data_IF_954814030397
#
_entry.id   IF_954814030397
#
_cell.length_a   1.000
_cell.length_b   1.000
_cell.length_c   1.000
_cell.angle_alpha   90.00
_cell.angle_beta   90.00
_cell.angle_gamma   90.00
#
_symmetry.space_group_name_H-M   'P 1'
#
loop_
_entity.id
_entity.type
_entity.pdbx_description
1 polymer ?
#
# COMPACT_ATOMS: atom_id res chain seq x y z
N UNK A 1 -44.56 -24.96 5.53
CA UNK A 1 -43.23 -24.97 5.30
C UNK A 1 -43.09 -23.80 4.02
N UNK A 2 -42.33 -22.20 4.57
CA UNK A 2 -42.24 -21.36 3.44
C UNK A 2 -40.98 -21.67 2.57
N UNK A 3 -40.98 -20.91 1.40
CA UNK A 3 -40.04 -20.96 -0.04
C UNK A 3 -38.68 -20.60 0.72
N UNK A 4 -38.04 -21.01 0.84
CA UNK A 4 -36.40 -20.31 0.69
C UNK A 4 -35.90 -19.33 0.42
N UNK A 5 -35.98 -17.95 0.05
CA UNK A 5 -35.90 -16.75 -0.89
C UNK A 5 -34.27 -16.82 -1.35
N UNK A 6 -34.07 -16.98 -2.87
CA UNK A 6 -32.76 -16.98 -3.11
C UNK A 6 -32.43 -15.02 -3.11
N UNK A 7 -31.83 -14.96 -1.73
CA UNK A 7 -31.20 -13.50 -2.44
C UNK A 7 -30.25 -13.62 -3.28
N UNK A 8 -29.98 -13.10 -4.20
CA UNK A 8 -29.58 -12.71 -5.35
C UNK A 8 -28.39 -12.10 -4.99
N UNK A 9 -26.91 -12.56 -5.10
CA UNK A 9 -25.74 -11.53 -4.84
C UNK A 9 -25.81 -10.45 -5.83
N UNK A 10 -25.91 -9.64 -5.28
CA UNK A 10 -25.90 -8.59 -5.63
C UNK A 10 -24.19 -8.06 -5.67
N UNK A 11 -23.70 -8.31 -6.88
CA UNK A 11 -21.89 -7.91 -6.92
C UNK A 11 -22.05 -6.44 -6.96
N UNK A 12 -21.21 -6.02 -6.04
CA UNK A 12 -20.99 -4.49 -5.38
C UNK A 12 -19.93 -4.25 -6.29
N UNK A 13 -20.16 -3.02 -8.01
CA UNK A 13 -19.24 -3.20 -8.93
C UNK A 13 -17.99 -2.57 -8.66
N UNK A 14 -18.24 -1.41 -7.04
CA UNK A 14 -17.14 -0.67 -6.73
C UNK A 14 -15.70 -1.20 -6.10
N UNK A 15 -15.89 -2.65 -5.56
CA UNK A 15 -15.41 -4.17 -5.68
C UNK A 15 -14.37 -4.46 -6.79
N UNK A 16 -14.67 -4.61 -8.04
CA UNK A 16 -14.16 -4.56 -9.25
C UNK A 16 -13.20 -4.15 -9.70
N UNK A 17 -13.57 -3.23 -9.35
CA UNK A 17 -12.75 -1.72 -9.72
C UNK A 17 -11.59 -1.32 -8.56
N UNK A 18 -11.73 -2.14 -7.43
CA UNK A 18 -10.45 -1.68 -6.77
C UNK A 18 -9.06 -3.06 -7.04
N UNK A 19 -9.78 -3.72 -7.64
CA UNK A 19 -8.62 -4.90 -7.33
C UNK A 19 -8.45 -5.34 -9.30
N UNK A 20 -8.71 -4.20 -9.87
CA UNK A 20 -8.25 -4.08 -11.26
C UNK A 20 -6.62 -3.57 -10.94
N UNK A 21 -5.89 -4.19 -11.75
CA UNK A 21 -4.37 -4.40 -11.80
C UNK A 21 -4.05 -2.59 -12.10
N UNK A 22 -3.20 -1.99 -11.10
CA UNK A 22 -3.08 -1.09 -11.31
C UNK A 22 -1.65 -0.87 -11.98
N UNK A 23 -1.83 -1.25 -13.43
CA UNK A 23 -0.96 -1.58 -14.58
C UNK A 23 0.13 0.30 -14.50
N UNK A 24 0.26 0.88 -13.43
CA UNK A 24 0.78 2.08 -14.03
C UNK A 24 2.22 2.10 -12.50
N UNK A 25 2.95 1.26 -13.25
CA UNK A 25 4.42 1.55 -13.07
C UNK A 25 4.54 2.78 -11.94
N UNK A 26 5.07 2.95 -10.80
CA UNK A 26 4.94 4.24 -10.38
C UNK A 26 6.48 5.11 -11.60
N UNK A 27 6.21 6.48 -12.05
CA UNK A 27 7.07 6.52 -13.21
C UNK A 27 8.48 6.94 -11.97
N UNK A 28 9.29 6.40 -12.11
CA UNK A 28 10.48 6.64 -10.88
C UNK A 28 10.74 7.56 -11.98
N UNK A 29 10.51 8.96 -11.13
CA UNK A 29 11.69 9.77 -11.97
C UNK A 29 13.19 10.03 -11.71
N UNK A 30 14.38 9.29 -12.52
CA UNK A 30 15.21 9.61 -12.36
C UNK A 30 15.82 11.35 -12.47
N UNK A 31 16.04 11.83 -11.50
CA UNK A 31 16.63 13.07 -10.65
C UNK A 31 15.23 13.80 -9.99
N UNK A 32 14.87 13.75 -8.95
CA UNK A 32 13.78 13.92 -8.29
C UNK A 32 14.69 14.92 -7.55
N UNK A 33 14.94 16.15 -7.35
CA UNK A 33 15.46 17.06 -6.77
C UNK A 33 14.17 17.58 -5.12
N UNK A 34 15.26 17.42 -4.22
CA UNK A 34 14.30 17.74 -2.80
C UNK A 34 13.67 19.66 -2.97
N UNK A 35 12.16 20.48 -3.18
CA UNK A 35 11.74 21.00 -3.13
C UNK A 35 10.85 21.31 -2.16
N UNK A 36 10.34 22.79 -2.19
CA UNK A 36 9.30 23.41 -1.20
C UNK A 36 8.15 22.58 -1.47
N UNK A 37 7.66 21.75 -0.24
CA UNK A 37 6.04 21.02 -0.52
C UNK A 37 6.64 19.44 -1.35
N UNK A 38 7.83 19.20 -1.29
CA UNK A 38 8.04 17.60 -1.23
C UNK A 38 7.56 17.19 -0.38
N UNK A 39 7.25 16.05 -0.26
CA UNK A 39 7.50 14.74 0.59
C UNK A 39 8.42 14.13 0.63
N UNK A 40 9.07 13.94 1.92
CA UNK A 40 10.38 13.36 1.86
C UNK A 40 10.57 12.43 3.17
N UNK A 41 11.08 11.07 3.02
CA UNK A 41 11.48 10.41 3.99
C UNK A 41 13.10 10.14 4.21
N UNK A 42 13.98 9.78 5.06
CA UNK A 42 15.05 9.79 4.93
C UNK A 42 15.66 9.04 6.43
N UNK A 43 16.40 8.93 6.74
CA UNK A 43 17.40 8.02 7.39
C UNK A 43 18.07 9.52 7.99
N UNK A 44 18.12 9.78 9.19
CA UNK A 44 18.85 11.03 10.34
C UNK A 44 19.23 10.07 11.28
N UNK A 45 20.78 11.07 11.56
CA UNK A 45 21.55 10.78 12.08
C UNK A 45 21.74 11.61 13.34
N UNK A 46 21.52 12.79 13.84
CA UNK A 46 21.27 13.47 14.26
C UNK A 46 19.63 13.41 15.84
N UNK A 47 19.17 12.52 15.50
CA UNK A 47 17.46 12.22 15.76
C UNK A 47 17.81 12.15 17.35
N UNK A 48 16.91 12.29 17.85
CA UNK A 48 16.66 12.10 19.62
C UNK A 48 15.32 11.68 19.42
N UNK A 49 14.08 11.87 19.00
CA UNK A 49 12.79 10.66 18.77
C UNK A 49 12.20 10.15 17.54
N UNK A 50 13.10 10.77 16.23
CA UNK A 50 12.46 9.89 15.44
C UNK A 50 14.05 9.58 13.98
N UNK A 51 14.23 8.19 14.08
CA UNK A 51 15.55 8.34 13.16
C UNK A 51 14.78 8.10 11.77
N UNK A 52 13.58 8.08 11.41
CA UNK A 52 13.12 8.15 9.61
C UNK A 52 12.36 8.83 9.68
N UNK A 53 12.56 10.64 9.77
CA UNK A 53 11.69 11.18 9.68
C UNK A 53 10.23 11.42 8.02
N UNK A 54 9.20 11.20 8.30
CA UNK A 54 8.28 11.30 7.39
C UNK A 54 7.98 12.82 6.94
N UNK A 55 8.88 13.67 5.98
CA UNK A 55 8.69 15.01 6.11
C UNK A 55 7.99 15.72 5.18
N UNK A 56 7.40 17.02 4.90
CA UNK A 56 6.99 17.97 4.08
C UNK A 56 8.13 19.20 4.44
N UNK A 57 8.50 19.48 2.96
CA UNK A 57 9.92 20.27 2.95
C UNK A 57 8.93 21.40 3.13
N UNK A 58 9.15 22.38 3.80
CA UNK A 58 8.98 24.31 4.03
C UNK A 58 9.80 25.20 2.99
N UNK A 59 11.30 24.78 3.27
CA UNK A 59 12.35 25.56 2.95
C UNK A 59 13.36 24.97 3.14
N UNK A 60 14.78 26.12 2.81
CA UNK A 60 16.23 25.89 3.16
C UNK A 60 16.87 26.82 3.63
N UNK A 61 16.76 26.37 5.49
CA UNK A 61 17.60 27.65 5.90
C UNK A 61 19.20 27.79 5.60
N UNK A 62 19.58 28.64 5.64
CA UNK A 62 21.21 29.00 5.94
C UNK A 62 21.79 28.19 7.03
N UNK A 63 22.74 27.55 6.05
CA UNK A 63 23.82 26.81 6.71
C UNK A 63 23.65 25.64 6.68
N UNK A 64 23.07 25.14 5.44
CA UNK A 64 22.71 23.79 5.06
C UNK A 64 21.62 23.25 5.99
N UNK A 65 20.31 23.71 6.12
CA UNK A 65 19.56 23.01 7.05
C UNK A 65 18.14 22.87 6.17
N UNK A 66 17.00 22.11 6.18
CA UNK A 66 16.08 21.49 5.93
C UNK A 66 15.37 21.70 6.74
N UNK A 67 13.73 22.69 6.63
CA UNK A 67 12.67 23.10 7.30
C UNK A 67 11.89 22.02 6.90
N UNK A 68 10.99 21.46 7.86
CA UNK A 68 9.80 21.08 7.25
C UNK A 68 8.64 20.73 8.92
N UNK A 69 7.98 20.10 7.87
CA UNK A 69 6.61 19.22 9.09
C UNK A 69 6.83 18.26 9.23
N UNK A 70 7.36 17.11 10.27
CA UNK A 70 6.93 15.71 10.38
C UNK A 70 5.77 15.34 11.18
N UNK A 71 5.37 14.63 9.64
CA UNK A 71 4.02 13.94 9.98
C UNK A 71 4.00 12.96 11.01
N UNK A 72 5.44 12.18 11.43
CA UNK A 72 5.29 11.39 12.90
C UNK A 72 4.48 11.87 14.15
N UNK A 73 4.52 12.91 13.83
CA UNK A 73 3.80 13.88 15.36
C UNK A 73 2.26 14.09 15.18
N UNK A 74 1.89 14.14 13.82
CA UNK A 74 0.43 14.19 13.74
C UNK A 74 -0.25 13.35 13.55
N UNK A 75 -1.79 13.50 13.77
CA UNK A 75 -2.57 12.42 13.60
C UNK A 75 -3.26 12.24 12.23
N UNK A 76 -4.21 11.49 11.66
CA UNK A 76 -4.08 11.10 10.25
C UNK A 76 -5.00 12.37 9.51
N UNK A 77 -5.91 12.78 10.36
CA UNK A 77 -6.37 14.03 9.84
C UNK A 77 -6.36 15.21 9.61
N UNK A 78 -5.38 15.24 10.45
CA UNK A 78 -3.76 16.18 10.14
C UNK A 78 -3.44 16.17 9.14
N UNK A 79 -2.83 14.84 8.90
CA UNK A 79 -1.60 14.65 7.56
C UNK A 79 -2.84 14.92 6.41
N UNK A 80 -3.79 14.36 5.94
CA UNK A 80 -4.49 14.09 5.19
C UNK A 80 -4.72 15.61 4.43
N UNK A 81 -5.35 16.71 5.79
CA UNK A 81 -5.74 17.92 5.64
C UNK A 81 -4.60 18.95 5.06
N UNK A 82 -3.23 18.71 5.55
CA UNK A 82 -2.12 19.26 5.46
C UNK A 82 -1.69 18.62 3.59
N UNK A 83 -1.44 17.29 3.45
CA UNK A 83 -0.91 16.55 1.90
C UNK A 83 -2.36 17.67 1.18
N UNK A 84 -3.54 17.82 1.12
CA UNK A 84 -3.90 18.12 0.41
C UNK A 84 -3.30 19.44 -0.36
N UNK A 85 -3.24 20.82 0.86
CA UNK A 85 -2.94 21.86 0.72
C UNK A 85 -1.41 22.03 0.35
N UNK A 86 -0.50 21.07 0.10
CA UNK A 86 0.78 21.20 -0.66
C UNK A 86 1.08 21.40 -1.88
N UNK A 87 1.72 22.65 -1.55
CA UNK A 87 2.34 23.07 -3.30
C UNK A 87 3.38 23.33 -3.30
N UNK A 88 4.18 23.69 -4.13
CA UNK A 88 5.26 24.89 -4.33
C UNK A 88 5.21 25.60 -3.52
N UNK A 89 4.08 26.54 -3.39
CA UNK A 89 4.39 27.52 -2.33
C UNK A 89 4.26 27.05 -0.78
N UNK A 90 4.35 25.88 -0.51
CA UNK A 90 4.04 25.61 0.57
C UNK A 90 5.27 26.10 1.82
N UNK A 91 5.00 27.12 2.63
CA UNK A 91 6.09 27.32 4.13
C UNK A 91 5.34 27.64 5.17
N UNK A 92 6.15 27.88 6.01
CA UNK A 92 6.10 27.74 7.83
C UNK A 92 5.16 28.51 7.31
N UNK A 93 4.93 29.70 6.77
CA UNK A 93 3.62 31.29 7.19
C UNK A 93 2.54 30.46 6.56
N UNK A 94 2.64 29.41 5.88
CA UNK A 94 1.45 28.47 5.75
C UNK A 94 0.61 28.27 6.95
N UNK A 95 1.27 27.59 7.51
CA UNK A 95 1.02 26.66 8.72
C UNK A 95 1.18 27.45 9.86
N UNK A 96 1.66 28.49 10.61
CA UNK A 96 2.26 28.83 11.56
C UNK A 96 1.00 29.01 12.57
N UNK A 97 0.12 29.46 12.07
CA UNK A 97 -1.40 29.74 12.19
C UNK A 97 -2.58 28.57 13.29
N UNK A 98 -1.64 27.03 12.92
CA UNK A 98 -1.91 25.82 13.71
C UNK A 98 -0.92 25.76 14.49
N UNK A 99 -2.06 25.54 15.61
CA UNK A 99 -0.86 24.91 16.93
C UNK A 99 -0.60 23.97 16.97
N UNK A 100 -1.12 22.87 16.45
CA UNK A 100 -1.08 21.46 15.99
C UNK A 100 0.15 21.15 15.41
N UNK A 101 -0.47 21.69 13.98
CA UNK A 101 0.85 21.79 12.86
C UNK A 101 2.10 22.35 13.48
N UNK A 102 2.01 23.51 13.84
CA UNK A 102 3.26 24.19 14.33
C UNK A 102 4.42 23.46 15.25
N UNK A 103 3.69 22.49 16.24
CA UNK A 103 4.38 21.26 17.08
C UNK A 103 4.99 20.32 16.81
N UNK A 104 4.80 20.11 15.52
CA UNK A 104 5.48 19.30 14.37
C UNK A 104 6.46 19.61 13.54
N UNK A 105 6.94 21.55 13.25
CA UNK A 105 7.82 21.54 12.93
C UNK A 105 9.75 21.32 13.17
N UNK A 106 9.72 20.83 12.37
CA UNK A 106 11.43 20.34 12.42
C UNK A 106 12.62 20.98 11.53
N UNK A 107 13.51 21.05 12.32
CA UNK A 107 14.57 21.23 11.65
C UNK A 107 16.12 20.35 11.74
N UNK A 108 16.19 20.11 10.22
CA UNK A 108 17.25 19.34 9.96
C UNK A 108 18.64 19.09 9.51
N UNK A 109 19.86 19.26 10.19
CA UNK A 109 21.29 19.26 9.14
C UNK A 109 21.26 18.70 8.07
N UNK A 110 21.51 19.28 7.09
CA UNK A 110 21.71 18.23 5.99
C UNK A 110 22.79 17.56 6.06
N UNK A 111 23.97 17.66 6.80
CA UNK A 111 24.69 16.49 6.69
C UNK A 111 24.10 15.16 7.41
N UNK A 112 23.20 15.50 8.51
CA UNK A 112 22.52 13.91 8.93
C UNK A 112 21.52 13.29 7.86
N UNK A 113 21.01 13.79 6.91
CA UNK A 113 20.18 13.39 6.36
C UNK A 113 20.71 12.66 5.16
N UNK A 114 20.13 10.95 5.15
CA UNK A 114 20.70 9.74 4.26
C UNK A 114 19.38 9.53 3.78
N UNK A 115 20.03 8.66 2.73
CA UNK A 115 18.88 7.71 2.25
C UNK A 115 17.87 8.41 1.83
N UNK A 116 17.56 9.40 0.96
CA UNK A 116 16.32 10.18 0.88
C UNK A 116 15.67 9.57 -0.06
N UNK A 117 14.23 9.52 0.35
CA UNK A 117 13.21 9.02 -1.00
C UNK A 117 12.24 9.90 -0.89
N UNK A 118 11.69 10.48 -2.27
CA UNK A 118 10.84 11.44 -2.51
C UNK A 118 9.48 10.55 -2.96
N UNK A 119 8.48 10.94 -2.38
CA UNK A 119 6.88 10.95 -2.52
C UNK A 119 5.94 11.54 -3.08
N UNK A 120 5.30 10.97 -4.45
CA UNK A 120 4.34 11.79 -4.68
C UNK A 120 2.95 11.93 -3.83
N UNK A 121 2.71 12.81 -3.57
CA UNK A 121 2.17 13.39 -2.64
C UNK A 121 0.40 13.00 -3.03
N UNK A 122 0.34 13.18 -4.69
CA UNK A 122 -1.09 13.16 -5.17
C UNK A 122 -1.22 11.36 -4.56
N UNK A 123 -0.45 10.54 -4.77
CA UNK A 123 -0.53 9.11 -4.98
C UNK A 123 -0.67 8.75 -3.63
N UNK A 124 0.18 9.37 -2.54
CA UNK A 124 -0.23 8.87 -1.28
C UNK A 124 -1.60 9.44 -0.74
N UNK A 125 -1.77 10.90 -1.19
CA UNK A 125 -3.87 11.03 -0.64
C UNK A 125 -4.26 9.71 -1.50
N UNK A 126 -4.05 9.16 -2.06
CA UNK A 126 -5.03 8.24 -3.14
C UNK A 126 -4.79 6.88 -2.50
N UNK A 127 -3.88 6.52 -2.21
CA UNK A 127 -3.51 5.43 -0.93
C UNK A 127 -4.19 5.22 0.15
N UNK A 128 -4.20 6.89 1.01
CA UNK A 128 -4.87 7.28 2.29
C UNK A 128 -6.20 6.74 1.80
N UNK A 129 -6.60 7.07 0.66
CA UNK A 129 -8.11 7.28 0.90
C UNK A 129 -8.70 5.98 0.93
N UNK A 130 -8.03 4.89 0.08
CA UNK A 130 -8.08 3.64 -0.06
C UNK A 130 -8.25 2.69 0.95
N UNK A 131 -7.00 3.10 1.89
CA UNK A 131 -6.70 2.74 3.08
C UNK A 131 -8.04 2.66 3.93
N UNK A 132 -8.62 4.02 3.90
CA UNK A 132 -9.84 4.23 4.87
C UNK A 132 -10.97 3.39 4.30
N UNK A 133 -11.50 2.69 3.17
CA UNK A 133 -12.19 2.17 2.70
C UNK A 133 -12.30 0.80 3.69
N UNK A 134 -11.03 0.13 3.51
CA UNK A 134 -11.31 -0.89 4.27
C UNK A 134 -11.97 -0.74 5.85
N UNK A 135 -12.84 -1.36 5.86
CA UNK A 135 -13.43 -1.53 7.24
C UNK A 135 -12.88 -2.79 7.53
N UNK A 136 -12.60 -2.97 8.83
CA UNK A 136 -11.94 -4.32 9.28
C UNK A 136 -12.66 -5.35 9.34
N UNK A 137 -14.82 -5.32 9.15
CA UNK A 137 -15.30 -5.91 9.02
C UNK A 137 -15.69 -6.65 7.72
N UNK A 138 -15.21 -5.92 6.13
CA UNK A 138 -14.57 -5.78 5.17
C UNK A 138 -13.41 -6.81 4.74
N UNK A 139 -12.30 -6.46 5.16
CA UNK A 139 -10.91 -7.18 5.29
C UNK A 139 -11.56 -8.71 5.83
N UNK A 140 -12.17 -9.14 6.87
CA UNK A 140 -13.10 -9.92 7.07
C UNK A 140 -13.13 -11.01 6.38
N UNK A 141 -14.49 -10.31 6.03
CA UNK A 141 -15.40 -10.79 4.62
C UNK A 141 -14.70 -11.27 3.62
N UNK A 142 -13.43 -10.43 3.14
CA UNK A 142 -12.41 -10.85 1.94
C UNK A 142 -12.24 -12.19 1.93
N UNK A 143 -11.14 -12.10 3.39
CA UNK A 143 -10.52 -13.33 3.60
C UNK A 143 -11.76 -14.74 3.96
N UNK A 144 -12.56 -14.45 4.05
CA UNK A 144 -12.99 -15.66 4.11
C UNK A 144 -13.47 -15.77 3.31
N UNK A 145 -14.31 -15.18 1.95
CA UNK A 145 -14.29 -15.23 0.29
C UNK A 145 -12.97 -16.11 -0.13
N UNK A 146 -11.75 -15.50 -0.03
CA UNK A 146 -10.28 -15.95 -0.33
C UNK A 146 -10.13 -17.66 0.02
N UNK A 147 -10.39 -17.99 1.97
CA UNK A 147 -10.67 -19.11 1.91
C UNK A 147 -11.28 -20.25 1.08
N UNK A 148 -12.63 -19.29 1.38
CA UNK A 148 -13.90 -20.38 0.61
C UNK A 148 -13.27 -20.85 -0.70
N UNK A 149 -12.72 -19.99 -1.50
CA UNK A 149 -12.79 -20.39 -3.07
C UNK A 149 -11.33 -21.31 -3.14
N UNK A 150 -10.54 -21.03 -1.98
CA UNK A 150 -8.91 -21.58 -2.11
C UNK A 150 -9.77 -23.37 -1.70
N UNK A 151 -10.47 -23.45 -0.89
CA UNK A 151 -11.05 -24.98 -0.67
C UNK A 151 -11.44 -25.18 -1.41
N UNK A 152 -12.65 -24.46 -2.45
CA UNK A 152 -13.07 -25.02 -3.41
C UNK A 152 -12.54 -25.84 -4.51
N UNK A 153 -11.13 -24.81 -4.79
CA UNK A 153 -9.96 -25.37 -5.94
C UNK A 153 -9.26 -26.50 -5.52
N UNK A 154 -9.00 -26.94 -4.25
CA UNK A 154 -8.68 -28.13 -3.14
C UNK A 154 -9.32 -28.85 -3.60
N UNK A 155 -10.31 -29.14 -3.33
CA UNK A 155 -11.70 -30.19 -3.46
C UNK A 155 -11.88 -30.52 -5.02
N UNK A 156 -11.60 -29.60 -5.88
CA UNK A 156 -11.62 -29.97 -7.46
C UNK A 156 -10.94 -30.74 -8.20
N UNK A 157 -9.20 -30.35 -7.27
CA UNK A 157 -8.12 -30.94 -7.97
C UNK A 157 -8.03 -32.48 -7.29
N UNK A 158 -8.57 -32.50 -6.17
CA UNK A 158 -8.76 -34.25 -5.44
C UNK A 158 -9.18 -35.25 -6.37
N UNK A 159 -10.51 -34.61 -6.85
CA UNK A 159 -11.01 -35.49 -7.64
C UNK A 159 -10.83 -35.87 -9.10
N UNK A 160 -10.12 -35.40 -9.16
CA UNK A 160 -9.67 -35.97 -11.14
C UNK A 160 -8.26 -37.29 -10.70
N UNK A 161 -7.82 -37.23 -9.56
CA UNK A 161 -6.76 -38.38 -9.32
C UNK A 161 -7.11 -39.59 -9.00
N UNK A 162 -8.24 -39.69 -9.21
CA UNK A 162 -8.68 -41.66 -9.28
C UNK A 162 -9.25 -42.31 -10.16
N UNK A 163 -8.09 -42.17 -10.97
CA UNK A 163 -8.72 -43.08 -12.06
C UNK A 163 -8.25 -44.15 -12.12
N UNK A 164 -8.40 -45.59 -11.90
CA UNK A 164 -8.14 -46.82 -11.68
C UNK A 164 -7.72 -47.73 -12.75
N UNK A 165 -6.45 -47.90 -12.36
CA UNK A 165 -5.12 -48.46 -13.56
C UNK A 165 -5.67 -49.84 -14.16
N UNK A 166 -6.11 -49.38 -15.77
CA UNK A 166 -6.52 -50.84 -16.50
C UNK A 166 -6.06 -51.48 -16.30
N UNK A 167 -6.68 -53.47 -16.36
CA UNK A 167 -6.06 -54.23 -16.03
C UNK A 167 -5.50 -54.85 -17.54
N UNK A 168 -3.42 -54.89 -17.32
CA UNK A 168 -2.89 -55.13 -18.58
C UNK A 168 -3.27 -56.66 -19.49
N UNK A 169 -3.50 -56.88 -20.48
CA UNK A 169 -3.15 -58.00 -21.16
C UNK A 169 -2.48 -58.90 -20.87
N UNK A 170 -2.49 -60.58 -20.69
CA UNK A 170 -1.78 -61.43 -20.01
C UNK A 170 -0.19 -61.39 -21.24
N UNK A 171 0.63 -61.28 -21.39
CA UNK A 171 1.17 -61.90 -22.70
C UNK A 171 2.06 -63.63 -22.80
N UNK A 172 1.24 -64.03 -23.30
CA UNK A 172 1.81 -65.39 -23.76
C UNK A 172 2.72 -65.66 -23.94
N UNK A 173 3.76 -66.75 -23.31
CA UNK A 173 4.87 -66.97 -23.75
C UNK A 173 4.66 -68.21 -24.86
N UNK A 174 6.01 -67.89 -25.85
CA UNK A 174 5.76 -68.82 -26.85
C UNK A 174 7.64 -68.94 -26.55
N UNK A 175 8.04 -70.19 -26.43
CA UNK A 175 9.04 -70.95 -26.62
C UNK A 175 9.36 -71.50 -28.37
N UNK A 176 9.76 -71.37 -29.12
CA UNK A 176 10.85 -71.66 -29.83
C UNK A 176 11.73 -71.49 -30.30
N UNK A 177 13.35 -72.09 -29.65
CA UNK A 177 13.09 -73.88 -30.34
C UNK A 177 13.99 -73.72 -31.87
N UNK A 178 15.81 -73.66 -31.46
CA UNK A 178 16.83 -74.40 -32.04
C UNK A 178 18.13 -74.12 -32.13
#
# INVERSE_FOLDING_TARGET
>A
MPPFNQETQQDDPVLQELFQPVNTQPEIAVNQTISKGSLVMFQYSFWIHDPTPLVVVTDFAPGHRMRGVNLHYLTFPYVKNLLTRVSAAFSYQTIKGDAYINSSFRTYKWAGIQRVKIFNTKFVLQMMSIARTFDPYQIRAIRQSVEQQLQQQIIGKAQETVEPPSPQPNQQITNQGQ
#
